data_IF_820415596730
#
_entry.id   IF_820415596730
#
_cell.length_a   1.000
_cell.length_b   1.000
_cell.length_c   1.000
_cell.angle_alpha   90.00
_cell.angle_beta   90.00
_cell.angle_gamma   90.00
#
_symmetry.space_group_name_H-M   'P 1'
#
loop_
_entity.id
_entity.type
_entity.pdbx_description
1 polymer ?
#
# COMPACT_ATOMS: atom_id res chain seq x y z
N UNK A 1 16.27 -13.61 27.31
CA UNK A 1 14.91 -12.99 27.45
C UNK A 1 14.48 -11.75 28.25
N UNK A 2 15.33 -10.75 28.20
CA UNK A 2 14.84 -9.23 29.02
C UNK A 2 13.63 -9.07 28.08
N UNK A 3 12.83 -8.74 28.93
CA UNK A 3 11.37 -8.21 28.62
C UNK A 3 11.68 -6.89 28.54
N UNK A 4 11.49 -6.03 26.92
CA UNK A 4 11.72 -4.27 27.02
C UNK A 4 11.01 -3.36 28.13
N UNK A 5 11.70 -2.93 29.02
CA UNK A 5 10.78 -2.31 30.16
C UNK A 5 10.53 -0.44 29.34
N UNK A 6 9.95 0.23 29.94
CA UNK A 6 9.51 1.18 29.14
C UNK A 6 10.45 2.26 28.65
N UNK A 7 11.54 2.27 29.07
CA UNK A 7 12.89 2.73 28.65
C UNK A 7 13.49 2.04 27.35
N UNK A 8 13.07 1.19 27.13
CA UNK A 8 13.44 0.65 25.53
C UNK A 8 13.14 0.66 24.42
N UNK A 9 11.16 1.32 24.95
CA UNK A 9 10.43 1.64 23.44
C UNK A 9 11.02 2.99 23.31
N UNK A 10 10.99 3.94 24.46
CA UNK A 10 11.84 4.98 23.85
C UNK A 10 12.73 5.17 23.05
N UNK A 11 14.02 4.35 23.67
CA UNK A 11 15.26 4.44 23.17
C UNK A 11 14.79 4.11 22.06
N UNK A 12 14.16 2.77 21.73
CA UNK A 12 13.84 2.16 20.38
C UNK A 12 13.03 3.29 18.95
N UNK A 13 12.09 3.96 19.74
CA UNK A 13 11.83 5.18 18.84
C UNK A 13 13.12 6.60 18.19
N UNK A 14 13.73 6.45 19.48
CA UNK A 14 15.05 7.51 19.44
C UNK A 14 15.81 6.73 18.02
N UNK A 15 16.55 5.61 18.81
CA UNK A 15 17.60 5.12 17.55
C UNK A 15 16.40 4.89 15.92
N UNK A 16 15.68 4.99 15.88
CA UNK A 16 14.28 4.35 14.77
C UNK A 16 14.97 5.99 13.86
N UNK A 17 14.09 6.93 14.63
CA UNK A 17 13.90 8.55 14.17
C UNK A 17 15.27 9.18 13.68
N UNK A 18 16.34 9.00 14.75
CA UNK A 18 17.54 9.28 14.18
C UNK A 18 18.44 8.68 13.22
N UNK A 19 17.74 7.72 12.80
CA UNK A 19 18.18 7.03 11.00
C UNK A 19 17.50 7.97 10.21
N UNK A 20 18.44 8.51 9.24
CA UNK A 20 18.32 9.10 7.79
C UNK A 20 17.65 8.06 6.96
N UNK A 21 18.16 6.97 6.68
CA UNK A 21 17.47 6.01 5.75
C UNK A 21 16.14 5.72 6.05
N UNK A 22 15.36 5.70 7.34
CA UNK A 22 14.18 5.33 7.90
C UNK A 22 13.27 6.74 7.36
N UNK A 23 13.47 7.85 7.29
CA UNK A 23 12.86 8.61 6.78
C UNK A 23 12.16 8.49 5.21
N UNK A 24 13.88 8.64 4.28
CA UNK A 24 13.37 8.24 2.93
C UNK A 24 12.31 7.30 2.83
N UNK A 25 12.91 5.64 3.59
CA UNK A 25 11.68 4.81 3.38
C UNK A 25 10.50 4.93 3.62
N UNK A 26 10.21 5.93 5.13
CA UNK A 26 8.93 6.10 5.47
C UNK A 26 8.40 7.05 4.02
N UNK A 27 8.89 7.76 3.65
CA UNK A 27 8.15 9.06 2.82
C UNK A 27 8.03 7.87 1.38
N UNK A 28 8.68 6.83 0.74
CA UNK A 28 8.36 6.31 0.06
C UNK A 28 7.31 5.37 0.21
N UNK A 29 7.27 4.90 1.27
CA UNK A 29 6.10 4.30 1.52
C UNK A 29 4.39 5.14 1.64
N UNK A 30 4.63 6.06 2.40
CA UNK A 30 3.80 7.18 2.73
C UNK A 30 3.28 7.95 1.40
N UNK A 31 4.00 8.31 0.65
CA UNK A 31 3.15 9.10 -0.72
C UNK A 31 2.43 8.38 -1.22
N UNK A 32 2.71 6.62 -2.01
CA UNK A 32 2.03 6.27 -2.81
C UNK A 32 1.00 5.19 -1.64
N UNK A 33 0.85 5.14 -0.60
CA UNK A 33 0.22 4.64 0.37
C UNK A 33 -1.53 5.66 0.55
N UNK A 34 -1.73 7.45 0.29
CA UNK A 34 -2.20 8.47 0.29
C UNK A 34 -3.18 7.78 -1.04
N UNK A 35 -2.63 7.94 -2.21
CA UNK A 35 -3.97 6.84 -3.23
C UNK A 35 -4.28 5.99 -2.72
N UNK A 36 -3.42 5.38 -2.35
CA UNK A 36 -4.14 3.54 -2.08
C UNK A 36 -5.26 3.77 -1.18
N UNK A 37 -5.17 4.27 0.05
CA UNK A 37 -6.32 4.32 1.22
C UNK A 37 -7.10 5.28 0.61
N UNK A 38 -6.85 6.48 -0.10
CA UNK A 38 -8.64 7.31 -1.04
C UNK A 38 -8.71 6.14 -1.84
N UNK A 39 -8.48 5.38 -2.84
CA UNK A 39 -9.14 4.60 -3.67
C UNK A 39 -9.89 3.15 -2.75
N UNK A 40 -8.78 2.46 -2.06
CA UNK A 40 -9.72 1.13 -1.34
C UNK A 40 -11.11 2.02 -0.28
N UNK A 41 -11.31 3.15 0.13
CA UNK A 41 -11.96 3.66 0.97
C UNK A 41 -13.60 4.27 -0.11
N UNK A 42 -13.14 4.70 -1.16
CA UNK A 42 -14.01 5.46 -2.50
C UNK A 42 -14.45 4.48 -3.47
N UNK A 43 -13.84 3.27 -3.35
CA UNK A 43 -13.81 2.33 -4.57
C UNK A 43 -15.24 1.48 -4.74
N UNK A 44 -15.99 1.53 -3.41
CA UNK A 44 -17.41 0.95 -3.43
C UNK A 44 -18.41 2.30 -3.95
N UNK A 45 -17.99 3.55 -3.40
CA UNK A 45 -18.75 4.82 -3.95
C UNK A 45 -18.86 4.79 -5.87
N UNK A 46 -17.31 4.26 -6.03
CA UNK A 46 -16.97 4.61 -7.51
C UNK A 46 -17.70 3.53 -8.62
N UNK A 47 -17.83 2.22 -7.84
CA UNK A 47 -18.37 1.23 -8.27
C UNK A 47 -20.19 1.54 -8.31
N UNK A 48 -20.52 1.96 -7.79
CA UNK A 48 -22.19 2.47 -7.19
C UNK A 48 -22.63 3.30 -8.56
N UNK A 49 -21.94 4.65 -8.35
CA UNK A 49 -21.77 5.69 -9.30
C UNK A 49 -21.43 5.11 -11.08
N UNK A 50 -20.62 4.74 -11.20
CA UNK A 50 -20.21 4.24 -12.57
C UNK A 50 -21.12 3.49 -13.28
N UNK A 51 -21.50 2.39 -12.63
CA UNK A 51 -22.07 1.35 -12.88
C UNK A 51 -23.75 1.54 -12.47
N UNK A 52 -23.93 2.67 -11.93
CA UNK A 52 -25.56 2.71 -11.53
C UNK A 52 -25.94 1.52 -10.62
N UNK A 53 -25.71 1.13 -9.96
CA UNK A 53 -25.62 -0.25 -8.97
C UNK A 53 -25.87 0.30 -7.56
N UNK A 54 -26.79 -0.71 -6.41
CA UNK A 54 -26.80 -0.05 -5.15
C UNK A 54 -25.56 -0.11 -4.67
N UNK A 55 -25.09 0.58 -3.53
CA UNK A 55 -24.14 0.21 -2.48
C UNK A 55 -24.15 -1.25 -2.09
N UNK A 56 -25.10 -2.00 -1.79
CA UNK A 56 -25.10 -3.17 -1.43
C UNK A 56 -24.66 -4.00 -2.04
N UNK A 57 -24.75 -4.07 -3.07
CA UNK A 57 -23.67 -4.74 -4.48
C UNK A 57 -22.29 -4.05 -4.71
N UNK A 58 -22.20 -2.88 -4.88
CA UNK A 58 -20.97 -2.61 -5.05
C UNK A 58 -20.05 -2.20 -4.16
N UNK A 59 -20.37 -2.29 -2.59
CA UNK A 59 -19.33 -3.01 -1.98
C UNK A 59 -18.89 -4.03 -1.82
N UNK A 60 -19.28 -5.05 -1.59
CA UNK A 60 -19.18 -6.52 -2.13
C UNK A 60 -18.09 -6.75 -3.03
N UNK A 61 -18.59 -6.08 -4.25
CA UNK A 61 -18.02 -6.51 -5.39
C UNK A 61 -16.88 -5.47 -5.64
N UNK A 62 -16.64 -4.40 -5.74
CA UNK A 62 -14.93 -3.57 -5.24
C UNK A 62 -14.37 -4.00 -4.24
N UNK A 63 -14.69 -4.76 -2.95
CA UNK A 63 -13.70 -5.45 -2.04
C UNK A 63 -13.48 -6.64 -2.24
N UNK A 64 -14.35 -7.46 -2.82
CA UNK A 64 -13.73 -8.82 -3.36
C UNK A 64 -12.80 -8.30 -4.27
N UNK A 65 -13.09 -8.09 -5.67
CA UNK A 65 -12.10 -7.08 -6.46
C UNK A 65 -10.47 -6.92 -6.34
N UNK A 66 -10.32 -6.08 -5.25
CA UNK A 66 -9.34 -6.02 -4.63
C UNK A 66 -8.78 -6.96 -4.07
N UNK A 67 -9.28 -7.33 -2.58
CA UNK A 67 -8.85 -8.50 -1.70
C UNK A 67 -8.06 -9.61 -2.65
N UNK A 68 -8.91 -10.10 -3.76
CA UNK A 68 -8.70 -10.94 -4.68
C UNK A 68 -7.17 -10.40 -5.22
N UNK A 69 -7.53 -9.49 -6.46
CA UNK A 69 -6.62 -9.22 -7.05
C UNK A 69 -5.21 -8.97 -6.17
N UNK A 70 -5.47 -8.10 -5.10
CA UNK A 70 -3.98 -7.73 -4.13
C UNK A 70 -3.29 -9.29 -3.85
N UNK A 71 -4.04 -9.99 -3.19
CA UNK A 71 -3.51 -11.76 -3.57
C UNK A 71 -2.88 -12.13 -3.94
N UNK A 72 -3.39 -11.95 -5.36
CA UNK A 72 -2.08 -12.53 -6.26
C UNK A 72 -0.70 -11.40 -6.94
N UNK A 73 -0.94 -9.80 -6.68
CA UNK A 73 0.00 -8.95 -6.71
C UNK A 73 0.74 -9.00 -5.53
N UNK A 74 0.94 -9.86 -4.33
CA UNK A 74 1.55 -9.94 -3.31
C UNK A 74 1.89 -11.26 -3.72
N UNK A 75 1.71 -12.40 -4.36
CA UNK A 75 2.54 -13.56 -4.24
C UNK A 75 3.56 -13.36 -5.64
N UNK A 76 2.99 -12.55 -6.37
CA UNK A 76 3.72 -12.35 -8.24
C UNK A 76 4.83 -11.21 -7.32
N UNK A 77 4.84 -10.45 -6.93
CA UNK A 77 5.55 -9.22 -6.31
C UNK A 77 6.41 -9.71 -5.47
N UNK A 78 6.11 -10.41 -4.60
CA UNK A 78 6.86 -11.23 -3.51
C UNK A 78 8.03 -12.03 -3.86
N UNK A 79 7.43 -13.03 -5.48
CA UNK A 79 8.14 -13.95 -5.99
C UNK A 79 9.19 -13.34 -7.17
N UNK A 80 8.97 -11.93 -7.94
CA UNK A 80 9.41 -11.15 -8.72
C UNK A 80 10.67 -10.84 -8.00
N UNK A 81 10.21 -9.89 -6.70
CA UNK A 81 11.23 -9.57 -6.25
C UNK A 81 12.62 -10.11 -5.30
N UNK A 82 12.05 -11.43 -4.91
CA UNK A 82 13.06 -12.10 -4.48
C UNK A 82 14.16 -13.11 -5.43
N UNK A 83 13.49 -13.22 -7.06
CA UNK A 83 14.21 -13.59 -7.79
C UNK A 83 15.18 -12.39 -8.54
N UNK A 84 14.97 -10.90 -8.70
CA UNK A 84 15.63 -10.43 -8.36
C UNK A 84 16.58 -9.53 -7.98
N UNK A 85 16.36 -9.74 -6.28
CA UNK A 85 17.17 -9.52 -5.10
C UNK A 85 18.36 -10.74 -5.18
N UNK A 86 18.49 -11.89 -5.77
CA UNK A 86 19.42 -12.58 -6.02
C UNK A 86 20.82 -11.84 -7.68
N UNK A 87 20.64 -11.39 -7.83
CA UNK A 87 21.23 -10.56 -8.98
C UNK A 87 21.48 -8.89 -8.50
N UNK A 88 20.40 -7.76 -8.01
CA UNK A 88 20.62 -6.75 -7.35
C UNK A 88 19.68 -6.52 -6.11
N UNK A 89 20.07 -5.66 -5.36
CA UNK A 89 19.68 -5.73 -3.85
C UNK A 89 18.60 -4.89 -4.07
N UNK A 90 18.73 -4.11 -5.11
CA UNK A 90 16.94 -2.98 -5.63
C UNK A 90 16.15 -3.69 -6.06
N UNK A 91 16.68 -4.80 -6.51
CA UNK A 91 14.89 -5.71 -6.94
C UNK A 91 13.42 -5.44 -6.58
N UNK A 92 13.45 -5.41 -5.15
CA UNK A 92 12.47 -4.59 -4.30
C UNK A 92 12.09 -3.81 -4.95
N UNK A 93 12.72 -2.31 -4.60
CA UNK A 93 12.83 -1.21 -5.20
C UNK A 93 11.80 -1.36 -6.40
N UNK A 94 12.76 -1.91 -7.38
CA UNK A 94 12.08 -1.92 -9.16
C UNK A 94 10.98 -2.69 -9.25
N UNK A 95 10.68 -3.82 -8.19
CA UNK A 95 8.96 -4.69 -8.27
C UNK A 95 8.03 -3.23 -7.69
N UNK A 96 8.35 -3.22 -6.33
CA UNK A 96 7.42 -1.87 -5.82
C UNK A 96 6.99 -0.94 -6.68
N UNK A 97 8.29 -0.32 -7.66
CA UNK A 97 7.74 0.72 -8.59
C UNK A 97 6.92 0.55 -9.84
N UNK A 98 7.43 -1.14 -10.47
CA UNK A 98 6.52 -1.52 -11.26
C UNK A 98 4.67 -1.88 -10.81
N UNK A 99 4.83 -2.16 -9.76
CA UNK A 99 3.59 -2.46 -9.12
C UNK A 99 2.89 -0.96 -9.06
N UNK A 100 3.38 0.21 -8.44
CA UNK A 100 2.86 1.39 -8.49
C UNK A 100 2.53 1.81 -10.16
N UNK A 101 3.03 1.80 -10.59
CA UNK A 101 3.47 2.23 -11.92
C UNK A 101 1.92 1.35 -12.86
N UNK A 102 1.63 0.01 -12.52
CA UNK A 102 0.69 -0.38 -12.89
C UNK A 102 -0.85 0.28 -12.20
N UNK A 103 -0.67 0.61 -10.78
CA UNK A 103 -1.82 1.87 -10.37
C UNK A 103 -2.34 2.89 -11.14
N UNK A 104 -1.17 3.37 -12.20
CA UNK A 104 -1.50 4.24 -13.05
C UNK A 104 -2.86 4.45 -13.75
N UNK A 105 -2.62 3.21 -14.70
CA UNK A 105 -3.57 3.29 -15.86
C UNK A 105 -4.86 2.75 -15.13
N UNK A 106 -4.83 1.93 -13.72
CA UNK A 106 -6.07 1.83 -13.52
C UNK A 106 -6.75 2.45 -12.68
N UNK A 107 -6.34 3.91 -12.08
CA UNK A 107 -6.60 4.98 -11.44
C UNK A 107 -7.54 5.88 -12.52
N UNK A 108 -6.71 6.06 -13.69
CA UNK A 108 -7.56 6.72 -15.06
C UNK A 108 -8.70 5.79 -15.38
N UNK A 109 -9.00 4.49 -15.65
CA UNK A 109 -9.83 3.37 -15.70
C UNK A 109 -10.96 3.92 -14.84
N UNK A 110 -10.71 3.65 -13.76
CA UNK A 110 -11.73 3.84 -12.13
C UNK A 110 -12.44 5.09 -12.58
N UNK A 111 -11.70 6.13 -13.22
CA UNK A 111 -12.30 7.61 -13.28
C UNK A 111 -13.13 7.84 -14.31
N UNK A 112 -12.52 6.96 -15.62
CA UNK A 112 -13.36 7.35 -17.07
C UNK A 112 -13.90 6.59 -17.66
N UNK A 113 -13.96 5.21 -16.29
CA UNK A 113 -14.45 3.84 -16.97
C UNK A 113 -15.98 3.80 -16.53
N UNK A 114 -16.82 3.54 -17.40
CA UNK A 114 -18.55 3.04 -17.52
C UNK A 114 -18.93 2.24 -17.83
N UNK A 115 -18.21 1.01 -18.15
CA UNK A 115 -18.83 -0.38 -18.38
C UNK A 115 -17.71 -1.35 -17.44
N UNK A 116 -19.04 -2.44 -16.90
CA UNK A 116 -18.75 -3.11 -15.52
C UNK A 116 -17.28 -4.12 -16.12
N UNK A 117 -16.46 -4.17 -17.61
CA UNK A 117 -15.46 -4.94 -17.70
C UNK A 117 -14.35 -3.81 -17.33
N UNK A 118 -14.69 -2.73 -17.71
CA UNK A 118 -13.53 -1.26 -17.48
C UNK A 118 -13.52 -1.23 -16.27
N UNK A 119 -13.89 -1.31 -15.47
CA UNK A 119 -13.90 -0.78 -13.47
C UNK A 119 -13.62 -1.89 -13.38
N UNK A 120 -14.17 -3.37 -13.09
CA UNK A 120 -13.63 -4.45 -12.42
C UNK A 120 -12.63 -4.66 -12.97
N UNK A 121 -11.64 -4.63 -14.36
CA UNK A 121 -10.60 -4.88 -14.78
C UNK A 121 -9.23 -3.69 -14.31
N UNK A 122 -9.99 -2.58 -14.44
CA UNK A 122 -9.47 -1.66 -13.62
C UNK A 122 -8.49 -1.68 -11.83
N UNK A 123 -10.05 -2.28 -11.00
CA UNK A 123 -9.88 -2.39 -9.86
C UNK A 123 -8.64 -3.78 -9.67
N UNK A 124 -9.12 -4.90 -10.30
CA UNK A 124 -8.13 -5.80 -10.48
C UNK A 124 -6.28 -5.56 -10.85
N UNK A 125 -6.37 -4.60 -11.60
CA UNK A 125 -5.09 -3.76 -12.02
C UNK A 125 -4.25 -2.88 -10.87
N UNK A 126 -5.30 -2.00 -10.25
CA UNK A 126 -4.94 -1.46 -9.27
C UNK A 126 -4.71 -2.63 -7.97
N UNK A 127 -5.35 -3.43 -7.64
CA UNK A 127 -4.85 -4.84 -6.61
C UNK A 127 -3.83 -5.46 -6.63
N UNK A 128 -3.50 -5.38 -8.17
CA UNK A 128 -1.93 -6.59 -8.66
C UNK A 128 -1.29 -5.29 -7.95
N UNK A 129 -1.40 -3.85 -8.49
CA UNK A 129 -0.18 -3.30 -8.46
C UNK A 129 0.21 -2.44 -7.34
N UNK A 130 -0.87 -2.58 -6.52
CA UNK A 130 -0.59 -2.45 -5.17
C UNK A 130 -0.27 -3.25 -3.76
N UNK A 131 -0.29 -4.77 -4.22
CA UNK A 131 -0.45 -5.63 -3.58
C UNK A 131 1.37 -6.11 -4.15
N UNK A 132 1.79 -5.84 -5.26
CA UNK A 132 3.25 -6.10 -5.73
C UNK A 132 4.19 -4.78 -4.73
N UNK A 133 3.64 -3.81 -4.39
CA UNK A 133 4.37 -2.80 -3.59
C UNK A 133 4.16 -3.23 -2.41
N UNK A 134 3.26 -3.26 -1.80
CA UNK A 134 2.66 -3.66 -0.17
C UNK A 134 3.33 -5.01 0.00
N UNK A 135 3.96 -6.19 -0.67
CA UNK A 135 4.59 -7.02 -0.48
C UNK A 135 5.97 -6.98 0.10
N UNK A 136 6.61 -5.84 -0.19
CA UNK A 136 8.28 -5.18 -0.42
C UNK A 136 8.07 -4.63 0.41
N UNK A 137 7.26 -3.89 1.03
CA UNK A 137 7.66 -2.63 2.27
C UNK A 137 8.12 -3.27 3.47
N UNK A 138 8.18 -3.91 4.84
CA UNK A 138 8.53 -4.44 5.01
C UNK A 138 10.06 -5.29 4.69
N UNK A 139 10.01 -6.04 3.40
CA UNK A 139 11.37 -6.74 3.11
C UNK A 139 12.51 -5.49 3.40
N UNK A 140 11.84 -4.27 2.17
CA UNK A 140 12.67 -3.21 2.14
C UNK A 140 13.11 -1.96 3.24
N UNK A 141 12.30 -2.30 4.69
CA UNK A 141 12.69 -2.44 5.59
C UNK A 141 13.76 -2.62 6.27
N UNK A 142 14.06 -3.59 6.13
CA UNK A 142 15.18 -4.68 6.98
C UNK A 142 15.90 -4.73 5.74
N UNK A 143 16.30 -4.31 5.04
CA UNK A 143 17.36 -3.81 4.50
C UNK A 143 18.09 -2.75 5.44
N UNK A 144 17.46 -1.54 5.75
CA UNK A 144 18.20 -0.97 6.46
C UNK A 144 18.06 -0.68 7.80
N UNK A 145 17.29 -1.08 8.81
CA UNK A 145 16.84 -1.31 10.36
C UNK A 145 17.25 -2.97 10.91
N UNK A 146 18.28 -2.34 11.80
CA UNK A 146 18.45 -3.47 12.65
C UNK A 146 17.07 -4.22 12.86
N UNK A 147 17.68 -5.98 13.12
CA UNK A 147 16.81 -6.67 13.44
C UNK A 147 15.97 -6.35 15.16
N UNK A 148 16.97 -5.73 15.66
CA UNK A 148 16.48 -5.41 16.86
C UNK A 148 15.08 -4.09 17.01
N UNK A 149 15.43 -3.37 15.99
CA UNK A 149 14.21 -2.05 15.51
C UNK A 149 13.28 -2.20 14.16
N UNK A 150 13.17 -3.20 14.14
CA UNK A 150 12.18 -3.45 13.18
C UNK A 150 10.82 -3.33 13.12
N UNK A 151 10.34 -4.02 14.71
CA UNK A 151 9.24 -3.97 14.40
C UNK A 151 8.71 -2.24 15.41
N UNK A 152 9.51 -1.55 16.06
CA UNK A 152 9.10 -0.19 16.07
C UNK A 152 9.11 0.31 14.99
N UNK A 153 9.74 0.28 13.79
CA UNK A 153 9.99 0.97 12.56
C UNK A 153 9.06 0.46 11.77
N UNK A 154 8.63 -0.39 11.60
CA UNK A 154 7.48 -0.65 11.20
C UNK A 154 6.07 -0.71 11.97
N UNK A 155 5.91 -0.37 12.72
CA UNK A 155 4.61 0.31 13.31
C UNK A 155 4.38 1.43 13.44
N UNK A 156 5.51 2.12 13.00
CA UNK A 156 6.21 3.70 12.93
C UNK A 156 4.94 3.77 11.28
N UNK A 157 5.85 3.08 10.60
CA UNK A 157 5.40 3.19 9.00
C UNK A 157 3.68 2.75 8.88
N UNK A 158 3.49 1.78 9.52
CA UNK A 158 1.51 1.53 9.73
C UNK A 158 0.91 2.36 9.92
N UNK A 159 1.71 3.24 11.28
CA UNK A 159 0.84 4.38 11.83
C UNK A 159 0.74 5.57 10.76
N UNK A 160 1.96 5.74 10.18
CA UNK A 160 1.76 7.25 9.78
C UNK A 160 1.21 6.81 8.41
N UNK A 161 0.98 5.69 7.70
CA UNK A 161 0.13 5.07 6.12
C UNK A 161 -1.41 5.45 6.81
N UNK A 162 -1.91 4.75 8.24
CA UNK A 162 -3.35 4.84 8.84
C UNK A 162 -3.35 6.63 8.57
N UNK A 163 -2.63 6.85 9.11
CA UNK A 163 -3.15 8.51 9.44
C UNK A 163 -3.68 9.26 8.07
N UNK A 164 -2.23 9.04 7.00
CA UNK A 164 -2.28 9.79 6.02
C UNK A 164 -3.74 9.25 5.40
N UNK A 165 -3.86 7.87 5.52
CA UNK A 165 -5.02 7.49 4.65
C UNK A 165 -5.83 8.21 5.60
N UNK A 166 -6.64 8.36 6.79
CA UNK A 166 -7.57 8.96 7.36
C UNK A 166 -7.54 10.34 6.77
N UNK A 167 -6.49 11.09 7.40
CA UNK A 167 -6.58 12.79 6.78
C UNK A 167 -6.92 12.42 4.95
N UNK A 168 -6.57 12.02 4.21
CA UNK A 168 -6.83 12.01 2.53
C UNK A 168 -8.57 11.58 2.84
N UNK A 169 -9.10 10.53 3.20
CA UNK A 169 -10.18 10.37 3.35
C UNK A 169 -11.36 11.50 3.60
N UNK A 170 -10.88 11.72 4.86
CA UNK A 170 -11.51 13.15 5.38
C UNK A 170 -11.22 14.42 4.27
N UNK A 171 -10.30 14.84 3.72
CA UNK A 171 -10.08 16.00 2.86
C UNK A 171 -11.11 15.70 1.68
N UNK A 172 -11.10 14.74 1.03
CA UNK A 172 -11.70 14.04 -0.25
C UNK A 172 -13.36 14.19 0.42
N UNK A 173 -13.68 13.66 1.43
CA UNK A 173 -15.67 13.52 2.01
C UNK A 173 -15.70 14.79 2.43
N UNK A 174 -15.20 15.72 2.10
CA UNK A 174 -15.39 17.07 2.35
C UNK A 174 -15.99 17.75 0.70
N UNK A 175 -15.26 17.27 -0.23
CA UNK A 175 -15.42 18.05 -1.58
C UNK A 175 -16.09 16.89 -2.55
N UNK A 176 -16.85 15.90 -1.94
CA UNK A 176 -17.67 14.79 -2.37
C UNK A 176 -19.45 15.24 -2.09
#
# INVERSE_FOLDING_TARGET
DQKPGAGGLLQSFGVVLSNWAFWIILFFFAVPSLPGWATKNWLPTLFANNLGIPMESAGPLSTITIAASSFFGVIFGGYLSDKWVRHNLKGRIYTSAIGLGLTIPALVLLGYGHSLPAIVGAGLLFGIGFGMFDANNMPILCQFISSKYRATAYGIMNMTGVFAGAAVTQVFGKWA
#
